data_IF_937761914694
#
_entry.id   IF_937761914694
#
_cell.length_a   1.000
_cell.length_b   1.000
_cell.length_c   1.000
_cell.angle_alpha   90.00
_cell.angle_beta   90.00
_cell.angle_gamma   90.00
#
_symmetry.space_group_name_H-M   'P 1'
#
loop_
_entity.id
_entity.type
_entity.pdbx_description
1 polymer ?
#
# COMPACT_ATOMS: atom_id res chain seq x y z
N UNK A 1 -15.15 -20.28 -6.13
CA UNK A 1 -14.03 -19.83 -5.29
C UNK A 1 -15.25 -19.22 -4.25
N UNK A 2 -14.99 -19.23 -3.30
CA UNK A 2 -16.13 -19.03 -1.93
C UNK A 2 -15.65 -17.70 -1.84
N UNK A 3 -16.89 -16.80 -0.89
CA UNK A 3 -16.58 -15.30 -0.57
C UNK A 3 -15.35 -15.11 0.28
N UNK A 4 -15.18 -16.30 1.01
CA UNK A 4 -14.63 -16.09 2.15
C UNK A 4 -13.16 -17.08 2.01
N UNK A 5 -12.80 -17.65 1.13
CA UNK A 5 -11.29 -17.59 0.20
C UNK A 5 -11.00 -16.59 -0.83
N UNK A 6 -11.96 -15.95 -1.56
CA UNK A 6 -11.93 -14.99 -2.33
C UNK A 6 -11.03 -13.57 -1.51
N UNK A 7 -11.61 -13.40 -0.29
CA UNK A 7 -10.81 -12.47 0.71
C UNK A 7 -9.85 -13.05 1.51
N UNK A 8 -9.56 -14.02 1.90
CA UNK A 8 -8.03 -14.13 2.25
C UNK A 8 -7.03 -13.93 1.24
N UNK A 9 -7.46 -14.44 -0.09
CA UNK A 9 -6.47 -14.18 -0.92
C UNK A 9 -6.48 -12.75 -1.38
N UNK A 10 -7.28 -11.89 -1.57
CA UNK A 10 -7.27 -10.37 -1.44
C UNK A 10 -6.46 -9.61 -0.38
N UNK A 11 -6.50 -10.37 1.15
CA UNK A 11 -6.03 -9.34 2.08
C UNK A 11 -4.73 -10.45 2.79
N UNK A 12 -3.92 -11.75 2.24
CA UNK A 12 -2.79 -12.08 2.10
C UNK A 12 -1.33 -10.74 2.63
N UNK A 13 -1.00 -11.53 3.70
CA UNK A 13 0.19 -10.30 3.68
C UNK A 13 1.15 -10.19 2.40
N UNK A 14 1.48 -8.60 2.31
CA UNK A 14 2.60 -8.39 1.40
C UNK A 14 3.32 -8.72 1.21
N UNK A 15 4.19 -8.96 -0.27
CA UNK A 15 5.31 -9.51 -0.48
C UNK A 15 6.27 -8.23 -0.19
N UNK A 16 7.60 -8.25 -0.25
CA UNK A 16 8.44 -7.16 -0.48
C UNK A 16 8.38 -6.49 -2.36
N UNK A 17 7.63 -7.24 -2.77
CA UNK A 17 7.55 -6.65 -4.24
C UNK A 17 6.21 -5.56 -4.08
N UNK A 18 5.28 -6.18 -3.51
CA UNK A 18 3.94 -5.45 -3.18
C UNK A 18 4.09 -3.52 -2.45
N UNK A 19 5.46 -3.84 -1.87
CA UNK A 19 5.70 -2.66 -1.07
C UNK A 19 6.33 -1.54 -1.61
N UNK A 20 6.16 -0.65 -1.59
CA UNK A 20 7.20 0.55 -2.01
C UNK A 20 7.90 1.50 -0.79
N UNK A 21 8.47 2.42 -0.45
CA UNK A 21 8.70 3.67 0.45
C UNK A 21 9.10 5.10 0.23
N UNK A 22 8.02 5.96 0.64
CA UNK A 22 8.24 7.03 0.01
C UNK A 22 8.90 7.69 1.23
N UNK A 23 9.42 9.00 0.94
CA UNK A 23 9.78 9.79 2.15
C UNK A 23 8.74 10.74 2.21
N UNK A 24 8.31 10.93 4.10
CA UNK A 24 7.25 11.86 4.38
C UNK A 24 7.99 12.93 5.16
N UNK A 25 8.96 12.86 5.58
CA UNK A 25 9.52 14.08 6.12
C UNK A 25 11.68 13.90 6.16
N UNK A 26 11.89 14.67 5.32
CA UNK A 26 13.54 14.98 5.62
C UNK A 26 13.90 16.40 6.19
N UNK A 27 14.22 16.52 7.36
CA UNK A 27 14.24 17.29 8.09
C UNK A 27 15.39 17.35 9.59
N UNK A 28 15.53 18.26 9.88
CA UNK A 28 16.55 18.02 11.78
C UNK A 28 17.85 17.09 11.34
N UNK A 29 18.05 16.47 10.22
CA UNK A 29 19.42 15.78 10.00
C UNK A 29 18.69 14.09 10.19
N UNK A 30 17.26 14.03 9.86
CA UNK A 30 17.10 12.34 9.62
C UNK A 30 15.73 12.64 8.71
N UNK A 31 15.66 11.85 7.92
CA UNK A 31 14.97 11.16 6.85
C UNK A 31 13.81 10.26 7.44
N UNK A 32 12.46 10.58 7.86
CA UNK A 32 10.79 9.54 7.79
C UNK A 32 10.70 8.90 6.60
N UNK A 33 10.94 7.89 6.44
CA UNK A 33 10.14 7.02 5.03
C UNK A 33 8.86 6.28 5.78
N UNK A 34 8.15 6.00 4.64
CA UNK A 34 6.32 5.19 5.07
C UNK A 34 6.48 4.13 4.05
N UNK A 35 5.70 3.14 4.26
CA UNK A 35 5.65 2.12 3.33
C UNK A 35 4.06 2.78 2.79
N UNK A 36 4.25 1.73 1.63
CA UNK A 36 2.94 2.04 0.90
C UNK A 36 2.66 0.71 0.02
N UNK A 37 1.61 0.53 -0.47
CA UNK A 37 1.45 -0.77 -1.05
C UNK A 37 1.36 -0.40 -2.70
N UNK A 38 1.70 -0.96 -3.53
CA UNK A 38 2.09 -0.15 -4.84
C UNK A 38 0.44 -0.17 -5.34
N UNK A 39 0.28 0.69 -6.44
CA UNK A 39 -0.87 0.38 -6.93
C UNK A 39 -1.24 -0.65 -8.37
N UNK A 40 0.04 -1.17 -8.64
CA UNK A 40 -0.31 -2.78 -9.38
C UNK A 40 -0.44 -3.98 -8.44
N UNK A 41 0.08 -4.04 -7.64
CA UNK A 41 -0.48 -4.87 -6.70
C UNK A 41 -1.44 -4.92 -5.76
N UNK A 42 -2.34 -3.92 -6.03
CA UNK A 42 -3.64 -3.54 -5.56
C UNK A 42 -4.58 -4.34 -6.71
N UNK A 43 -4.45 -3.69 -8.20
CA UNK A 43 -4.99 -4.26 -9.41
C UNK A 43 -4.89 -5.69 -9.32
N UNK A 44 -3.32 -6.41 -9.28
CA UNK A 44 -3.23 -7.70 -9.26
C UNK A 44 -3.75 -8.53 -8.30
N UNK A 45 -3.83 -8.36 -7.16
CA UNK A 45 -4.96 -9.14 -6.26
C UNK A 45 -6.11 -8.58 -6.20
N UNK A 46 -6.39 -7.57 -6.97
CA UNK A 46 -8.12 -7.66 -7.64
C UNK A 46 -8.95 -8.33 -8.10
N UNK A 47 -7.78 -8.18 -9.54
CA UNK A 47 -7.73 -9.25 -11.03
C UNK A 47 -6.95 -10.34 -11.09
N UNK A 48 -5.89 -10.36 -12.03
CA UNK A 48 -5.23 -11.62 -12.14
C UNK A 48 -3.81 -11.50 -11.19
N UNK A 49 -3.46 -12.47 -10.57
CA UNK A 49 -2.12 -12.50 -10.23
C UNK A 49 -0.72 -12.30 -11.52
N UNK A 50 0.14 -11.78 -11.13
CA UNK A 50 1.32 -11.99 -11.89
C UNK A 50 1.92 -12.68 -11.81
N UNK A 51 1.53 -13.73 -11.33
CA UNK A 51 2.28 -14.96 -10.89
C UNK A 51 1.27 -16.04 -11.31
N UNK A 52 1.33 -17.44 -12.15
CA UNK A 52 0.75 -18.64 -12.63
C UNK A 52 0.58 -19.30 -11.19
N UNK A 53 0.83 -18.61 -9.54
CA UNK A 53 0.66 -19.36 -8.79
C UNK A 53 0.08 -18.71 -7.59
N UNK A 54 -0.52 -17.37 -8.15
CA UNK A 54 -1.25 -16.67 -7.52
C UNK A 54 -2.66 -16.49 -8.17
N UNK A 55 -3.70 -17.19 -7.20
CA UNK A 55 -5.00 -17.44 -7.21
C UNK A 55 -5.99 -16.21 -7.62
N UNK A 56 -6.53 -15.70 -8.89
CA UNK A 56 -7.48 -14.38 -9.70
C UNK A 56 -8.21 -14.32 -7.78
N UNK A 57 -8.54 -13.45 -7.19
CA UNK A 57 -9.61 -13.24 -6.08
C UNK A 57 -10.89 -12.70 -6.94
N UNK A 58 -10.75 -12.23 -7.37
CA UNK A 58 -12.23 -12.15 -8.61
C UNK A 58 -11.90 -12.01 -10.18
N UNK A 59 -11.05 -12.25 -10.23
CA UNK A 59 -10.53 -11.89 -12.46
C UNK A 59 -11.12 -10.61 -12.72
N UNK A 60 -10.80 -10.32 -14.00
CA UNK A 60 -11.32 -8.98 -14.33
C UNK A 60 -12.60 -8.57 -14.44
N UNK A 61 -13.37 -9.57 -14.46
CA UNK A 61 -15.25 -9.28 -14.41
C UNK A 61 -15.66 -9.07 -13.30
N UNK A 62 -14.97 -9.97 -12.28
CA UNK A 62 -15.41 -9.80 -11.00
C UNK A 62 -14.98 -8.52 -10.31
N UNK A 63 -14.83 -7.28 -10.59
CA UNK A 63 -14.08 -5.89 -9.80
C UNK A 63 -14.43 -4.70 -10.96
N UNK A 64 -14.44 -3.67 -10.29
CA UNK A 64 -14.54 -2.44 -11.21
C UNK A 64 -13.80 -1.58 -10.35
N UNK A 65 -13.57 -0.53 -10.78
CA UNK A 65 -13.20 0.93 -10.26
C UNK A 65 -13.81 1.94 -11.43
N UNK A 66 -14.11 2.80 -10.27
CA UNK A 66 -14.66 4.33 -10.75
C UNK A 66 -13.73 5.66 -10.14
N UNK A 67 -13.68 6.45 -10.90
CA UNK A 67 -12.73 7.30 -10.33
C UNK A 67 -13.74 8.85 -10.88
N UNK A 68 -13.92 9.70 -9.49
CA UNK A 68 -14.71 10.47 -9.71
C UNK A 68 -13.92 11.99 -8.87
N UNK A 69 -14.06 13.06 -9.85
CA UNK A 69 -13.06 14.53 -8.99
C UNK A 69 -14.20 14.21 -7.84
N UNK A 70 -13.71 14.96 -6.89
CA UNK A 70 -13.87 15.60 -5.56
C UNK A 70 -13.42 16.76 -5.03
N UNK A 71 -14.09 17.71 -4.64
CA UNK A 71 -13.79 18.72 -3.64
C UNK A 71 -14.32 18.51 -2.54
N UNK A 72 -13.22 18.71 -1.22
CA UNK A 72 -13.77 19.17 0.24
C UNK A 72 -13.22 20.49 0.78
N UNK A 73 -14.09 21.46 0.85
CA UNK A 73 -13.65 23.01 1.28
C UNK A 73 -12.76 23.72 0.07
N UNK A 74 -11.34 24.06 -0.14
CA UNK A 74 -10.93 24.04 -1.00
C UNK A 74 -9.74 22.88 -1.19
N UNK A 75 -9.67 21.67 -0.38
CA UNK A 75 -8.98 20.32 -1.04
C UNK A 75 -9.80 20.12 -2.45
N UNK A 76 -9.04 19.91 -3.29
CA UNK A 76 -9.11 19.24 -4.69
C UNK A 76 -8.59 17.75 -4.63
N UNK A 77 -9.52 16.84 -4.79
CA UNK A 77 -8.90 15.34 -5.10
C UNK A 77 -9.53 14.70 -6.27
N UNK A 78 -9.16 13.44 -5.57
CA UNK A 78 -10.12 12.41 -6.67
C UNK A 78 -10.81 11.22 -5.48
N UNK A 79 -11.80 10.99 -5.78
CA UNK A 79 -12.77 9.72 -5.16
C UNK A 79 -12.20 8.32 -6.04
N UNK A 80 -11.99 7.05 -5.60
CA UNK A 80 -11.97 5.91 -6.09
C UNK A 80 -12.86 4.83 -5.43
N UNK A 81 -13.96 4.40 -6.28
CA UNK A 81 -14.66 3.47 -5.74
C UNK A 81 -14.85 2.24 -6.37
N UNK A 82 -14.22 1.41 -5.80
CA UNK A 82 -13.92 -0.47 -5.58
C UNK A 82 -14.99 -0.67 -5.32
N UNK A 83 -15.70 -1.36 -6.42
CA UNK A 83 -17.01 -2.83 -6.61
C UNK A 83 -16.45 -4.05 -6.80
N UNK A 84 -16.64 -5.09 -5.71
CA UNK A 84 -16.51 -6.22 -6.18
C UNK A 84 -17.77 -7.04 -6.27
N UNK A 85 -17.87 -8.17 -7.44
CA UNK A 85 -19.47 -8.57 -7.14
C UNK A 85 -19.26 -9.85 -6.26
N UNK A 86 -19.71 -9.93 -5.19
CA UNK A 86 -19.96 -11.33 -4.15
C UNK A 86 -19.95 -12.29 -5.18
N UNK A 87 -19.21 -13.24 -5.20
CA UNK A 87 -19.60 -14.27 -5.97
C UNK A 87 -20.32 -15.53 -5.33
N UNK A 88 -20.82 -15.21 -4.36
CA UNK A 88 -22.24 -16.59 -3.89
C UNK A 88 -23.31 -15.37 -3.91
N UNK A 89 -23.52 -14.74 -4.10
CA UNK A 89 -25.02 -13.32 -4.14
C UNK A 89 -24.81 -12.83 -5.19
N UNK A 90 -24.21 -12.58 -5.90
CA UNK A 90 -23.72 -12.05 -7.25
C UNK A 90 -24.02 -10.41 -7.20
N UNK A 91 -24.02 -9.93 -6.03
CA UNK A 91 -24.39 -8.73 -5.69
C UNK A 91 -22.99 -7.91 -6.02
N UNK A 92 -23.16 -6.49 -6.61
CA UNK A 92 -22.08 -5.73 -6.20
C UNK A 92 -21.82 -4.40 -5.05
N UNK A 93 -20.62 -5.37 -4.35
CA UNK A 93 -20.58 -4.68 -2.94
C UNK A 93 -19.30 -3.14 -3.45
N UNK A 94 -19.75 -2.17 -3.22
CA UNK A 94 -19.06 -0.88 -3.13
C UNK A 94 -18.29 -0.40 -2.11
N UNK A 95 -16.52 0.01 -2.30
CA UNK A 95 -16.13 0.73 -1.02
C UNK A 95 -15.27 1.71 -1.57
N UNK A 96 -15.22 3.45 -1.04
CA UNK A 96 -14.57 4.32 -1.68
C UNK A 96 -13.77 5.11 -0.74
N UNK A 97 -12.82 5.75 -1.03
CA UNK A 97 -11.57 6.82 -0.31
C UNK A 97 -11.46 7.34 -1.30
N UNK A 98 -10.71 8.74 -1.13
CA UNK A 98 -10.28 9.50 -1.62
C UNK A 98 -8.77 10.15 -1.69
N UNK A 99 -8.40 10.49 -2.25
CA UNK A 99 -7.09 11.35 -2.07
C UNK A 99 -6.50 13.08 -3.28
N UNK A 100 -5.99 13.36 -2.66
CA UNK A 100 -5.39 14.85 -3.16
C UNK A 100 -4.46 14.53 -4.14
N UNK A 101 -4.23 15.95 -4.84
CA UNK A 101 -3.15 15.59 -5.82
C UNK A 101 -1.79 15.74 -5.02
N UNK A 102 -0.25 14.96 -5.36
CA UNK A 102 0.73 14.98 -4.97
C UNK A 102 1.71 15.97 -5.94
N UNK A 103 2.95 16.62 -5.38
CA UNK A 103 3.49 17.75 -5.64
C UNK A 103 3.91 17.17 -7.50
N UNK A 104 4.45 15.68 -7.47
CA UNK A 104 5.17 14.90 -8.34
C UNK A 104 4.47 15.56 -9.90
N UNK A 105 3.72 14.64 -9.36
CA UNK A 105 2.68 14.24 -10.72
C UNK A 105 0.76 14.12 -10.18
N UNK A 106 0.95 15.56 -9.77
CA UNK A 106 -0.50 16.03 -9.26
C UNK A 106 -2.22 14.82 -9.85
N UNK A 107 -2.00 14.83 -10.83
CA UNK A 107 -3.29 14.14 -11.27
C UNK A 107 -3.36 12.95 -11.20
N UNK A 108 -2.15 11.87 -11.66
CA UNK A 108 -1.55 10.54 -11.33
C UNK A 108 -1.15 9.81 -10.26
N UNK A 109 -0.63 10.58 -9.27
CA UNK A 109 -0.48 10.98 -7.81
C UNK A 109 -1.88 10.52 -7.14
N UNK A 110 -3.10 11.68 -7.84
CA UNK A 110 -4.30 11.29 -6.97
C UNK A 110 -4.74 10.03 -7.06
N UNK A 111 -5.43 10.12 -8.24
CA UNK A 111 -5.77 8.74 -8.87
C UNK A 111 -5.10 7.24 -8.36
N UNK A 112 -3.72 7.39 -8.23
CA UNK A 112 -3.19 6.01 -7.41
C UNK A 112 -3.00 5.89 -6.04
N UNK A 113 -3.60 7.26 -5.27
CA UNK A 113 -3.66 7.52 -3.57
C UNK A 113 -5.38 7.15 -3.71
N UNK A 114 -5.60 7.72 -4.54
CA UNK A 114 -7.28 7.21 -4.30
C UNK A 114 -7.59 5.49 -4.26
N UNK A 115 -7.13 5.06 -5.44
CA UNK A 115 -7.23 3.62 -5.58
C UNK A 115 -6.57 2.98 -4.50
N UNK A 116 -5.14 3.36 -3.95
CA UNK A 116 -4.89 2.71 -3.02
C UNK A 116 -5.44 2.83 -1.60
N UNK A 117 -6.67 3.77 -1.27
CA UNK A 117 -7.15 4.10 -0.21
C UNK A 117 -8.05 3.56 0.04
N UNK A 118 -8.74 3.69 -1.25
CA UNK A 118 -10.21 2.43 -1.32
C UNK A 118 -9.75 0.79 -1.00
N UNK A 119 -8.53 0.45 -1.37
CA UNK A 119 -8.05 -0.77 -1.26
C UNK A 119 -8.17 -1.18 0.25
N UNK A 120 -8.07 -0.05 0.89
CA UNK A 120 -7.84 -0.35 3.06
C UNK A 120 -9.33 -0.95 3.07
N UNK A 121 -10.46 -0.03 2.04
CA UNK A 121 -11.83 -0.55 3.29
C UNK A 121 -12.02 -2.21 2.41
N UNK A 122 -11.37 -2.58 1.64
CA UNK A 122 -11.30 -4.06 1.30
C UNK A 122 -10.58 -5.28 1.72
N UNK A 123 -9.41 -4.75 2.59
CA UNK A 123 -8.17 -5.46 3.62
C UNK A 123 -6.78 -5.16 2.80
N UNK A 124 -6.89 -4.53 1.53
CA UNK A 124 -5.59 -5.09 1.08
C UNK A 124 -4.61 -3.73 1.50
N UNK A 125 -3.65 -3.94 2.17
CA UNK A 125 -2.29 -3.23 2.65
C UNK A 125 -2.91 -2.70 4.42
N UNK A 126 -4.17 -3.10 5.15
CA UNK A 126 -3.93 -2.55 6.31
C UNK A 126 -3.05 -2.94 7.10
N UNK A 127 -2.28 -3.75 6.76
CA UNK A 127 -0.71 -4.65 7.64
C UNK A 127 0.01 -3.50 7.99
N UNK A 128 0.01 -2.44 6.40
CA UNK A 128 1.44 -1.37 6.29
C UNK A 128 1.12 -0.01 7.63
N UNK A 129 -0.32 -0.11 8.01
CA UNK A 129 -0.75 0.82 8.86
C UNK A 129 0.16 0.28 10.43
N UNK A 130 0.69 -1.00 10.65
CA UNK A 130 0.75 -1.61 11.60
C UNK A 130 2.62 -1.58 11.55
N UNK A 131 3.18 -1.48 10.68
CA UNK A 131 4.74 -0.97 10.16
C UNK A 131 5.23 0.05 10.87
N UNK A 132 6.68 -0.25 11.50
CA UNK A 132 7.74 0.80 12.29
C UNK A 132 7.51 1.89 11.46
N UNK A 133 7.57 3.15 12.09
CA UNK A 133 8.29 4.39 11.23
C UNK A 133 9.78 4.33 11.57
N UNK A 134 9.91 4.44 10.01
CA UNK A 134 11.65 4.27 10.04
C UNK A 134 12.48 6.08 9.53
N UNK A 135 13.13 5.99 10.15
CA UNK A 135 13.49 6.97 10.29
C UNK A 135 15.61 6.93 10.07
N UNK A 136 16.00 7.44 9.44
CA UNK A 136 17.13 7.34 8.53
C UNK A 136 17.79 8.53 8.96
N UNK A 137 18.98 8.51 9.13
CA UNK A 137 20.08 9.76 9.94
C UNK A 137 20.74 10.15 8.29
N UNK A 138 20.60 11.84 8.74
CA UNK A 138 20.70 12.31 7.63
C UNK A 138 19.73 12.75 6.62
N UNK A 139 19.80 13.99 6.09
CA UNK A 139 18.68 13.94 5.24
C UNK A 139 19.08 14.13 3.79
N UNK A 140 18.17 12.92 3.31
CA UNK A 140 17.92 12.30 2.05
C UNK A 140 17.22 12.81 0.98
N UNK A 141 17.73 13.23 -0.20
CA UNK A 141 16.79 13.37 -1.26
C UNK A 141 15.93 11.64 -2.01
N UNK A 142 16.72 10.63 -1.77
CA UNK A 142 16.55 9.33 -2.21
C UNK A 142 16.69 8.61 -1.17
N UNK A 143 16.07 7.73 -0.90
CA UNK A 143 16.26 6.63 0.21
C UNK A 143 17.32 5.18 -0.39
N UNK A 144 17.89 5.13 0.88
CA UNK A 144 19.40 4.41 0.71
C UNK A 144 19.08 3.39 -0.05
N UNK A 145 19.70 2.78 -0.92
CA UNK A 145 19.84 1.44 -1.58
C UNK A 145 19.87 0.25 -0.75
N UNK A 146 20.95 0.51 0.37
CA UNK A 146 20.85 -0.39 1.56
C UNK A 146 19.89 -0.68 2.72
N UNK A 147 19.17 0.78 3.19
CA UNK A 147 18.08 0.92 3.89
C UNK A 147 16.55 -0.06 2.68
N UNK A 148 16.18 -0.17 1.66
CA UNK A 148 15.85 -0.46 0.94
C UNK A 148 15.73 -2.12 1.04
N UNK A 149 17.16 -2.73 0.85
CA UNK A 149 17.52 -3.84 0.82
C UNK A 149 17.37 -4.49 2.55
N UNK A 150 17.73 -3.57 3.46
CA UNK A 150 17.36 -3.88 4.93
C UNK A 150 16.13 -3.97 5.03
N UNK A 151 15.04 -3.13 4.49
CA UNK A 151 13.70 -3.22 5.02
C UNK A 151 12.49 -4.77 3.92
N UNK A 152 13.14 -4.66 2.82
CA UNK A 152 13.00 -6.38 2.03
C UNK A 152 12.85 -7.23 2.68
N UNK A 153 13.44 -7.18 3.97
CA UNK A 153 13.11 -8.70 4.90
C UNK A 153 11.83 -8.55 6.09
N UNK A 154 11.27 -7.28 6.40
CA UNK A 154 10.46 -6.89 7.01
C UNK A 154 8.74 -7.24 7.14
N UNK A 155 8.41 -7.40 5.57
CA UNK A 155 7.22 -8.06 5.11
C UNK A 155 6.85 -9.92 5.77
N UNK A 156 8.21 -10.00 5.20
CA UNK A 156 7.85 -11.53 6.01
C UNK A 156 7.95 -11.74 7.20
N UNK A 157 8.57 -10.68 8.19
CA UNK A 157 8.64 -10.50 9.80
C UNK A 157 7.40 -10.36 10.13
N UNK A 158 6.47 -9.47 9.18
CA UNK A 158 5.15 -8.82 9.63
C UNK A 158 4.13 -10.39 9.69
N UNK A 159 4.21 -11.02 8.41
CA UNK A 159 3.80 -12.33 7.67
C UNK A 159 3.80 -13.39 9.19
N UNK A 160 4.92 -13.39 9.57
CA UNK A 160 4.74 -14.43 10.56
C UNK A 160 4.69 -13.72 11.99
N UNK A 161 3.99 -12.83 12.47
CA UNK A 161 3.72 -12.18 13.17
C UNK A 161 4.61 -11.67 14.60
N UNK A 162 5.81 -11.28 14.16
CA UNK A 162 6.98 -11.04 15.04
C UNK A 162 6.33 -9.60 15.46
N UNK A 163 6.93 -9.67 16.67
CA UNK A 163 6.97 -8.25 17.45
C UNK A 163 7.28 -7.24 16.51
N UNK A 164 7.53 -6.29 16.18
CA UNK A 164 7.93 -5.13 15.38
C UNK A 164 8.25 -3.97 16.73
N UNK A 165 9.05 -3.38 16.67
CA UNK A 165 9.43 -2.30 17.58
C UNK A 165 8.26 -1.23 16.79
N UNK A 166 8.01 -0.16 17.52
CA UNK A 166 7.26 0.97 16.49
C UNK A 166 8.27 1.94 15.98
N UNK A 167 9.36 1.91 16.53
CA UNK A 167 10.60 2.61 15.35
C UNK A 167 11.57 2.00 14.79
N UNK A 168 11.69 2.26 13.80
CA UNK A 168 13.36 1.28 13.37
C UNK A 168 14.30 2.50 12.92
N UNK A 169 15.55 3.09 13.41
CA UNK A 169 16.40 3.97 13.59
C UNK A 169 17.68 3.39 12.50
N UNK A 170 17.95 3.94 11.27
CA UNK A 170 19.29 3.41 10.48
C UNK A 170 19.92 4.48 10.25
N UNK A 171 21.23 3.85 9.74
CA UNK A 171 22.37 4.91 9.27
C UNK A 171 21.88 4.78 7.24
N UNK A 172 22.62 5.29 6.91
CA UNK A 172 22.95 4.99 5.39
C UNK A 172 22.86 3.76 4.16
N UNK A 173 23.85 3.11 5.43
CA UNK A 173 23.61 1.76 5.14
C UNK A 173 23.01 0.51 5.73
N UNK A 174 21.94 0.82 6.36
CA UNK A 174 21.05 0.29 6.20
C UNK A 174 20.75 -0.18 7.96
N UNK A 175 21.84 0.05 8.87
CA UNK A 175 22.68 -1.09 9.73
C UNK A 175 21.76 0.08 11.00
N UNK A 176 21.51 -0.85 12.24
CA UNK A 176 20.45 -0.11 13.22
C UNK A 176 21.70 0.75 14.01
N UNK A 177 20.77 2.09 14.31
CA UNK A 177 21.64 2.77 15.29
C UNK A 177 21.17 2.89 16.32
N UNK A 178 21.90 2.28 17.37
CA UNK A 178 22.25 2.30 18.97
C UNK A 178 22.20 3.53 19.64
N UNK A 179 20.47 3.71 20.18
CA UNK A 179 20.98 4.84 21.03
C UNK A 179 22.10 4.83 22.05
#
# INVERSE_FOLDING_TARGET
MQAQEALAQLTRPLSAEEIEWKIIASKGGATTIAPYVDARAVMSRLGHGRSPYLVEAFGPFGWQVRYTPAQVGEEHGVIASIAIRNPETGEWVEKQDGSGATDMEPFKGGISGALKRAAVAWGIGRELYRYPRVLIEGEHRYIPRAVLERLSKLPEAVAQGKPLPEVIQLNEKGESVRR
#
